data_IF_643790047293
#
_entry.id   IF_643790047293
#
_cell.length_a   1.000
_cell.length_b   1.000
_cell.length_c   1.000
_cell.angle_alpha   90.00
_cell.angle_beta   90.00
_cell.angle_gamma   90.00
#
_symmetry.space_group_name_H-M   'P 1'
#
loop_
_entity.id
_entity.type
_entity.pdbx_description
1 polymer ?
#
# COMPACT_ATOMS: atom_id res chain seq x y z
N UNK A 1 16.11 6.04 16.03
CA UNK A 1 14.40 6.52 15.24
C UNK A 1 14.51 7.54 15.15
N UNK A 2 14.40 8.10 13.62
CA UNK A 2 13.76 9.66 13.97
C UNK A 2 12.18 9.54 14.54
N UNK A 3 11.88 10.64 15.37
CA UNK A 3 10.83 10.80 16.13
C UNK A 3 9.79 11.18 15.30
N UNK A 4 9.18 10.83 14.84
CA UNK A 4 7.83 11.02 13.42
C UNK A 4 7.19 12.09 14.27
N UNK A 5 7.06 13.23 13.80
CA UNK A 5 6.12 14.72 14.22
C UNK A 5 4.43 14.01 13.32
N UNK A 6 3.91 13.61 14.71
CA UNK A 6 2.74 13.14 14.63
C UNK A 6 1.37 14.73 14.41
N UNK A 7 2.49 15.54 14.82
CA UNK A 7 1.27 16.61 15.33
C UNK A 7 1.00 17.86 13.94
N UNK A 8 1.72 17.72 13.09
CA UNK A 8 2.08 18.72 11.66
C UNK A 8 1.51 17.96 10.57
N UNK A 9 -0.01 18.75 10.29
CA UNK A 9 -0.63 17.96 9.16
C UNK A 9 0.44 17.87 7.67
N UNK A 10 0.13 16.33 7.18
CA UNK A 10 1.08 15.90 5.90
C UNK A 10 -0.11 16.01 5.05
N UNK A 11 0.65 16.45 3.70
CA UNK A 11 0.22 16.61 2.35
C UNK A 11 0.94 16.01 1.24
N UNK A 12 0.60 14.98 0.33
CA UNK A 12 1.35 14.09 -1.04
C UNK A 12 1.05 15.74 -2.21
N UNK A 13 1.96 15.46 -2.04
CA UNK A 13 2.35 16.82 -3.95
C UNK A 13 3.10 16.34 -4.96
N UNK A 14 2.63 16.07 -6.43
CA UNK A 14 3.36 15.78 -7.42
C UNK A 14 4.56 16.67 -7.60
N UNK A 15 4.58 17.68 -7.37
CA UNK A 15 5.75 18.77 -7.54
C UNK A 15 6.88 18.20 -6.92
N UNK A 16 8.23 18.82 -7.89
CA UNK A 16 9.66 18.43 -7.19
C UNK A 16 9.63 19.76 -5.62
N UNK A 17 9.99 18.56 -5.25
CA UNK A 17 10.46 19.59 -3.63
C UNK A 17 12.11 19.59 -3.53
N UNK A 18 12.40 20.94 -3.07
CA UNK A 18 13.36 21.58 -2.71
C UNK A 18 13.54 22.74 -1.91
N UNK A 19 14.43 22.94 -1.30
CA UNK A 19 14.86 24.61 -0.73
C UNK A 19 14.19 25.28 -1.22
N UNK A 20 13.21 26.44 -0.70
CA UNK A 20 12.76 27.54 -1.72
C UNK A 20 11.49 27.00 -2.69
N UNK A 21 11.45 25.56 -2.90
CA UNK A 21 10.10 25.71 -3.85
C UNK A 21 9.06 26.21 -3.55
N UNK A 22 8.23 27.18 -4.28
CA UNK A 22 7.33 27.20 -3.94
C UNK A 22 5.65 26.76 -4.60
N UNK A 23 5.03 25.70 -3.89
CA UNK A 23 3.80 25.16 -4.57
C UNK A 23 2.70 25.88 -4.32
N UNK A 24 2.00 26.58 -5.57
CA UNK A 24 0.08 26.42 -5.55
C UNK A 24 -0.61 25.15 -5.32
N UNK A 25 -1.10 25.21 -4.35
CA UNK A 25 -2.36 24.06 -3.88
C UNK A 25 -3.33 24.32 -4.94
N UNK A 26 -3.93 22.86 -5.65
CA UNK A 26 -4.92 22.72 -6.09
C UNK A 26 -5.76 23.47 -4.99
N UNK A 27 -7.89 23.16 -5.72
CA UNK A 27 -8.68 23.92 -4.62
C UNK A 27 -9.02 23.40 -3.72
N UNK A 28 -8.90 22.01 -4.08
CA UNK A 28 -9.08 20.66 -2.74
C UNK A 28 -8.37 20.69 -1.73
N UNK A 29 -6.91 20.84 -2.17
CA UNK A 29 -5.80 20.85 -0.92
C UNK A 29 -6.02 22.16 -0.18
N UNK A 30 -6.33 23.27 -1.01
CA UNK A 30 -6.56 24.59 -0.11
C UNK A 30 -7.58 24.23 0.46
N UNK A 31 -8.55 24.10 0.23
CA UNK A 31 -9.78 23.89 1.36
C UNK A 31 -9.65 23.06 2.16
N UNK A 32 -8.82 21.95 2.10
CA UNK A 32 -8.55 21.38 2.81
C UNK A 32 -7.78 21.88 4.63
N UNK A 33 -6.33 22.53 3.91
CA UNK A 33 -5.91 22.90 5.14
C UNK A 33 -6.07 24.14 5.29
N UNK A 34 -7.13 25.10 5.19
CA UNK A 34 -7.92 26.56 5.69
C UNK A 34 -9.34 26.50 5.82
N UNK A 35 -9.89 25.23 5.54
CA UNK A 35 -11.70 25.39 5.77
C UNK A 35 -11.72 24.13 6.64
N UNK A 36 -10.95 23.19 6.22
CA UNK A 36 -11.07 21.73 7.19
C UNK A 36 -9.97 21.57 8.64
N UNK A 37 -8.89 21.30 8.23
CA UNK A 37 -7.91 21.91 9.09
C UNK A 37 -7.94 23.32 9.94
N UNK A 38 -8.50 24.60 8.91
CA UNK A 38 -8.48 25.35 9.42
C UNK A 38 -7.31 26.17 10.06
N UNK A 39 -6.09 25.94 9.00
CA UNK A 39 -4.69 26.49 9.16
C UNK A 39 -4.65 27.78 9.04
N UNK A 40 -3.78 28.66 9.40
CA UNK A 40 -3.29 30.11 9.17
C UNK A 40 -2.05 30.27 8.77
N UNK A 41 -2.25 31.44 7.95
CA UNK A 41 -0.66 31.61 7.37
C UNK A 41 0.15 31.46 8.47
N UNK A 42 1.77 31.35 8.00
CA UNK A 42 2.76 30.74 8.81
C UNK A 42 2.66 29.39 9.83
N UNK A 43 1.46 28.92 8.98
CA UNK A 43 1.56 27.52 9.57
C UNK A 43 2.36 26.67 8.95
N UNK A 44 3.09 25.60 9.74
CA UNK A 44 3.71 24.51 9.44
C UNK A 44 2.66 23.65 8.24
N UNK A 45 3.15 22.92 7.58
CA UNK A 45 2.93 21.43 7.03
C UNK A 45 4.14 20.45 6.60
N UNK A 46 3.82 19.30 6.74
CA UNK A 46 5.13 18.35 5.75
C UNK A 46 4.65 17.83 4.49
N UNK A 47 4.98 18.22 3.75
CA UNK A 47 4.77 17.56 2.32
C UNK A 47 6.31 16.56 1.82
N UNK A 48 5.51 16.00 1.13
CA UNK A 48 6.35 14.42 0.38
C UNK A 48 5.46 14.19 -0.83
N UNK A 49 6.54 13.88 -1.76
CA UNK A 49 5.96 13.64 -3.46
C UNK A 49 6.63 11.78 -3.58
N UNK A 50 6.77 10.85 -2.49
CA UNK A 50 7.49 10.17 -2.93
C UNK A 50 9.04 10.05 -3.29
N UNK A 51 9.82 10.73 -3.61
CA UNK A 51 10.86 10.98 -4.09
C UNK A 51 12.06 11.94 -3.59
N UNK A 52 11.73 12.67 -3.11
CA UNK A 52 12.30 13.66 -2.70
C UNK A 52 12.82 13.69 -0.97
N UNK A 53 11.87 12.95 -0.21
CA UNK A 53 12.11 12.92 1.11
C UNK A 53 10.70 13.51 1.96
N UNK A 54 11.00 14.22 2.80
CA UNK A 54 9.80 14.92 3.98
C UNK A 54 10.24 16.21 4.68
N UNK A 55 9.53 17.39 3.89
CA UNK A 55 9.85 18.21 3.75
C UNK A 55 9.05 19.01 4.88
N UNK A 56 9.63 20.17 5.36
CA UNK A 56 9.07 21.45 6.13
C UNK A 56 8.77 22.38 4.97
N UNK A 57 7.03 22.82 5.24
CA UNK A 57 6.98 24.03 4.47
C UNK A 57 5.86 25.18 5.53
N UNK A 58 5.77 25.86 4.78
CA UNK A 58 5.16 26.86 5.59
C UNK A 58 3.86 27.36 4.51
N UNK A 59 2.99 27.71 5.12
CA UNK A 59 1.91 28.20 4.41
C UNK A 59 1.71 29.48 4.19
N UNK A 60 1.39 30.02 3.07
CA UNK A 60 1.00 31.12 3.01
C UNK A 60 -0.11 31.53 2.11
N UNK A 61 -0.79 32.85 2.02
CA UNK A 61 -2.33 33.46 1.17
C UNK A 61 -1.97 34.46 0.31
N UNK A 62 -1.15 34.49 -0.68
CA UNK A 62 -0.97 35.70 -1.36
C UNK A 62 -2.07 36.10 -2.12
N UNK A 63 -3.59 35.28 -2.05
CA UNK A 63 -4.63 36.19 -2.22
C UNK A 63 -5.24 35.41 -2.01
N UNK A 64 -6.70 36.01 -1.87
CA UNK A 64 -8.05 35.06 -0.78
C UNK A 64 -8.20 33.70 -1.32
N UNK A 65 -8.43 32.92 -0.32
CA UNK A 65 -8.95 31.36 -1.27
C UNK A 65 -7.80 31.10 -1.67
N UNK A 66 -6.64 31.64 -2.12
CA UNK A 66 -5.85 30.62 -2.80
C UNK A 66 -4.14 30.71 -1.69
N UNK A 67 -3.95 29.00 -1.23
CA UNK A 67 -2.90 28.79 -0.84
C UNK A 67 -2.27 28.61 -1.33
N UNK A 68 -0.64 28.73 -0.72
CA UNK A 68 0.57 28.06 -1.07
C UNK A 68 1.61 27.69 -0.27
N UNK A 69 2.16 26.92 -0.57
CA UNK A 69 3.21 25.87 0.27
C UNK A 69 4.61 26.53 -0.03
N UNK A 70 5.45 26.55 1.07
CA UNK A 70 6.93 26.78 0.55
C UNK A 70 8.03 26.48 1.22
N UNK A 71 8.58 25.44 0.48
CA UNK A 71 9.35 24.44 1.55
C UNK A 71 10.61 25.14 2.18
N UNK A 72 10.60 24.50 3.05
CA UNK A 72 11.49 25.29 4.16
C UNK A 72 13.20 24.55 4.22
N UNK A 73 12.67 23.12 4.62
CA UNK A 73 14.17 22.02 5.06
C UNK A 73 13.43 20.90 4.63
N UNK A 74 14.57 20.09 4.59
CA UNK A 74 14.20 18.59 4.32
C UNK A 74 14.61 17.67 5.60
N UNK A 75 13.33 17.27 6.57
CA UNK A 75 13.01 16.56 7.95
C UNK A 75 13.19 15.35 7.86
N UNK A 76 13.03 14.70 6.54
CA UNK A 76 13.81 12.95 6.26
C UNK A 76 14.00 12.70 4.99
N UNK A 77 14.46 12.09 5.01
CA UNK A 77 15.69 11.24 3.71
C UNK A 77 14.30 10.45 3.18
N UNK A 78 14.19 10.58 1.96
CA UNK A 78 13.76 9.32 1.20
C UNK A 78 13.96 7.79 1.14
N UNK A 79 13.41 7.36 1.81
CA UNK A 79 13.25 5.60 1.77
C UNK A 79 12.85 4.85 1.38
N UNK A 80 13.53 3.87 0.32
CA UNK A 80 12.95 2.88 -0.41
C UNK A 80 11.80 2.25 0.04
N UNK A 81 10.75 2.14 -1.08
CA UNK A 81 9.48 0.61 -0.68
C UNK A 81 10.50 -0.21 -0.07
N UNK A 82 10.03 -1.36 0.08
CA UNK A 82 10.16 -2.61 -0.15
C UNK A 82 9.08 -3.25 -0.98
N UNK A 83 9.89 -4.12 -2.10
CA UNK A 83 9.51 -4.60 -2.97
C UNK A 83 7.90 -5.82 -2.43
N UNK A 84 7.16 -4.98 -1.67
CA UNK A 84 6.06 -6.50 -1.55
C UNK A 84 4.78 -5.80 -2.63
N UNK A 85 4.48 -6.64 -2.85
CA UNK A 85 2.84 -6.57 -3.76
C UNK A 85 1.75 -6.73 -3.43
N UNK A 86 0.80 -6.63 -3.02
CA UNK A 86 -1.16 -7.05 -3.05
C UNK A 86 -1.41 -7.17 -4.40
N UNK A 87 -1.67 -8.16 -3.81
CA UNK A 87 -3.00 -8.76 -5.22
C UNK A 87 -4.07 -9.21 -4.58
N UNK A 88 -5.36 -9.01 -5.01
CA UNK A 88 -6.49 -8.96 -4.14
C UNK A 88 -7.44 -8.87 -5.49
N UNK A 89 -8.60 -9.75 -5.08
CA UNK A 89 -9.92 -9.98 -5.64
C UNK A 89 -10.53 -8.84 -5.00
N UNK A 90 -11.22 -7.98 -6.04
CA UNK A 90 -11.65 -6.39 -5.78
C UNK A 90 -12.88 -6.97 -4.20
N UNK A 91 -12.89 -5.89 -3.66
CA UNK A 91 -14.23 -5.95 -2.69
C UNK A 91 -14.96 -4.86 -3.11
N UNK A 92 -16.49 -4.87 -2.62
CA UNK A 92 -17.48 -3.61 -2.93
C UNK A 92 -17.15 -2.33 -1.73
N UNK A 93 -16.87 -1.23 -2.17
CA UNK A 93 -16.93 -0.14 -2.13
C UNK A 93 -15.90 0.10 -0.69
N UNK A 94 -16.82 0.59 0.71
CA UNK A 94 -16.12 0.63 2.01
C UNK A 94 -15.03 -0.02 2.18
N UNK A 95 -15.01 -1.49 2.23
CA UNK A 95 -14.40 -2.49 2.06
C UNK A 95 -12.70 -2.65 1.33
N UNK A 96 -13.61 -2.39 0.71
CA UNK A 96 -11.91 -1.95 -0.60
C UNK A 96 -11.42 -0.31 -0.06
N UNK A 97 -12.10 0.39 0.08
CA UNK A 97 -11.38 2.00 0.31
C UNK A 97 -10.33 1.36 1.77
N UNK A 98 -10.91 0.23 2.98
CA UNK A 98 -10.23 0.17 4.23
C UNK A 98 -9.29 -0.71 3.63
N UNK A 99 -9.17 -1.77 2.90
CA UNK A 99 -8.15 -2.38 2.62
C UNK A 99 -6.94 -2.04 1.27
N UNK A 100 -7.25 -0.64 0.65
CA UNK A 100 -6.20 -0.05 0.42
C UNK A 100 -5.16 0.74 1.38
N UNK A 101 -5.95 1.15 2.41
CA UNK A 101 -5.46 2.04 3.30
C UNK A 101 -4.72 1.08 4.20
N UNK A 102 -5.41 0.07 4.65
CA UNK A 102 -4.52 -1.04 5.43
C UNK A 102 -3.13 -1.85 4.68
N UNK A 103 -3.44 -1.66 3.47
CA UNK A 103 -2.18 -2.27 2.47
C UNK A 103 -0.97 -1.39 2.80
N UNK A 104 -1.52 -0.19 2.21
CA UNK A 104 -0.42 1.00 2.30
C UNK A 104 0.10 1.07 3.88
N UNK A 105 -0.50 1.16 5.22
CA UNK A 105 -0.07 1.04 6.57
C UNK A 105 1.42 -0.02 6.15
N UNK A 106 0.97 -1.08 5.90
CA UNK A 106 1.85 -2.40 6.02
C UNK A 106 2.69 -2.22 4.87
N UNK A 107 3.36 -1.47 4.25
CA UNK A 107 3.91 -0.94 3.63
C UNK A 107 4.14 -1.73 2.15
N UNK A 108 2.82 -1.91 1.41
CA UNK A 108 2.97 -2.25 -0.18
C UNK A 108 3.56 -1.28 -0.91
N UNK A 109 3.99 -1.41 -1.97
CA UNK A 109 4.66 -1.20 -3.24
C UNK A 109 3.66 -1.12 -4.20
N UNK A 110 3.08 -2.14 -4.40
CA UNK A 110 1.76 -2.14 -5.61
C UNK A 110 0.75 -2.88 -5.14
N UNK A 111 -0.29 -2.19 -5.34
CA UNK A 111 -2.21 -2.97 -5.50
C UNK A 111 -2.14 -3.52 -7.15
N UNK A 112 -2.52 -4.29 -7.31
CA UNK A 112 -2.93 -5.10 -8.25
C UNK A 112 -4.64 -5.98 -7.68
N UNK A 113 -5.36 -5.24 -8.57
CA UNK A 113 -6.65 -5.70 -8.05
C UNK A 113 -6.75 -7.44 -9.58
N UNK A 114 -7.03 -8.32 -9.03
CA UNK A 114 -7.08 -9.66 -9.91
C UNK A 114 -8.64 -10.04 -9.97
N UNK A 115 -8.74 -10.23 -11.04
CA UNK A 115 -10.47 -10.64 -11.63
C UNK A 115 -10.41 -12.52 -11.77
N UNK A 116 -11.32 -12.91 -10.55
CA UNK A 116 -11.00 -14.22 -10.28
C UNK A 116 -12.48 -14.49 -10.57
N UNK A 117 -12.63 -16.26 -10.39
CA UNK A 117 -14.21 -16.09 -11.04
C UNK A 117 -14.93 -16.40 -9.96
N UNK A 118 -14.77 -15.83 -8.66
CA UNK A 118 -15.79 -15.97 -7.43
C UNK A 118 -15.53 -13.69 -6.77
N UNK A 119 -15.25 -13.28 -7.81
CA UNK A 119 -14.78 -11.88 -7.62
C UNK A 119 -16.64 -11.22 -8.08
N UNK A 120 -16.90 -10.37 -7.19
CA UNK A 120 -18.71 -9.81 -7.29
C UNK A 120 -18.09 -8.06 -8.36
N UNK A 121 -17.22 -7.63 -7.76
CA UNK A 121 -17.27 -6.15 -8.29
C UNK A 121 -16.82 -6.59 -10.01
N UNK A 122 -17.34 -6.06 -10.98
CA UNK A 122 -17.43 -5.79 -12.15
C UNK A 122 -15.92 -4.96 -12.48
N UNK A 123 -16.50 -3.73 -11.87
CA UNK A 123 -15.50 -2.42 -11.86
C UNK A 123 -14.72 -1.68 -10.58
N UNK A 124 -13.32 -1.61 -10.87
CA UNK A 124 -12.18 -0.80 -9.55
C UNK A 124 -12.30 0.81 -10.12
N UNK A 125 -12.69 1.50 -9.12
CA UNK A 125 -12.18 3.06 -9.08
C UNK A 125 -10.66 2.93 -9.09
N UNK A 126 -9.85 3.26 -10.06
CA UNK A 126 -8.61 3.42 -9.41
C UNK A 126 -8.61 4.73 -8.61
N UNK A 127 -8.76 5.84 -9.30
CA UNK A 127 -8.81 7.42 -8.84
C UNK A 127 -8.69 7.56 -7.47
N UNK A 128 -9.99 6.61 -6.85
CA UNK A 128 -10.55 6.56 -5.59
C UNK A 128 -9.38 5.51 -4.71
N UNK A 129 -8.89 4.58 -5.25
CA UNK A 129 -8.07 3.91 -4.79
C UNK A 129 -6.55 4.39 -4.46
N UNK A 130 -6.37 5.36 -5.19
CA UNK A 130 -5.26 6.28 -5.33
C UNK A 130 -5.41 7.34 -4.43
N UNK A 131 -6.83 7.80 -4.12
CA UNK A 131 -7.16 9.14 -3.18
C UNK A 131 -6.54 8.48 -1.97
N UNK A 132 -7.46 7.19 -1.20
CA UNK A 132 -7.17 6.38 -0.47
C UNK A 132 -5.67 5.73 0.51
N UNK A 133 -5.11 5.74 -1.03
CA UNK A 133 -3.39 5.80 -0.79
C UNK A 133 -2.82 7.09 -0.25
N UNK A 134 -3.15 7.55 -0.63
CA UNK A 134 -2.37 8.80 -0.29
C UNK A 134 -3.00 9.23 1.02
N UNK A 135 -4.21 9.57 1.40
CA UNK A 135 -4.50 9.60 2.68
C UNK A 135 -4.41 8.85 3.46
N UNK A 136 -4.28 7.40 3.66
CA UNK A 136 -3.29 7.04 3.97
C UNK A 136 -2.01 7.34 4.32
N UNK A 137 -1.15 7.02 3.46
CA UNK A 137 0.49 7.57 3.76
C UNK A 137 0.45 8.93 4.34
N UNK A 138 -0.42 10.06 4.34
CA UNK A 138 -0.20 11.01 4.92
C UNK A 138 -0.49 10.58 6.06
N UNK A 139 -1.79 9.92 6.56
CA UNK A 139 -1.84 9.81 8.26
C UNK A 139 -0.96 8.90 9.08
N UNK A 140 0.28 8.02 8.27
CA UNK A 140 0.90 6.93 8.77
C UNK A 140 2.24 7.43 8.76
N UNK A 141 2.32 9.17 7.83
CA UNK A 141 3.60 9.26 7.49
C UNK A 141 4.72 8.16 6.96
N UNK A 142 3.61 7.87 5.97
CA UNK A 142 4.74 6.79 4.64
C UNK A 142 5.15 7.87 3.63
N UNK A 143 6.67 7.93 3.32
CA UNK A 143 6.93 8.81 1.96
C UNK A 143 6.68 8.04 0.81
N UNK A 144 5.63 7.14 0.73
CA UNK A 144 5.93 6.16 -0.58
C UNK A 144 4.31 6.14 -1.21
N UNK A 145 3.74 6.45 -2.27
CA UNK A 145 2.31 5.66 -2.58
C UNK A 145 2.47 4.87 -3.49
N UNK A 146 1.76 3.50 -3.10
CA UNK A 146 2.31 2.60 -3.62
C UNK A 146 1.70 2.65 -5.43
N UNK A 147 1.91 2.11 -6.38
CA UNK A 147 1.67 1.69 -7.40
C UNK A 147 0.08 1.18 -7.69
N UNK A 148 -0.95 1.80 -8.10
CA UNK A 148 -2.23 1.52 -8.15
C UNK A 148 -2.29 0.85 -9.88
N UNK A 149 -2.44 -0.60 -9.71
CA UNK A 149 -2.15 -1.44 -10.94
C UNK A 149 -3.58 -1.21 -12.18
N UNK A 150 -3.75 -1.27 -13.48
CA UNK A 150 -5.29 -2.11 -14.08
C UNK A 150 -5.48 -2.93 -13.59
N UNK A 151 -6.73 -3.29 -12.94
CA UNK A 151 -7.01 -4.82 -12.71
C UNK A 151 -6.53 -5.98 -13.89
N UNK A 152 -6.06 -6.91 -13.52
CA UNK A 152 -5.97 -7.87 -14.68
C UNK A 152 -7.24 -9.24 -14.10
N UNK A 153 -7.08 -10.53 -15.38
CA UNK A 153 -8.11 -10.99 -15.32
C UNK A 153 -7.19 -12.08 -14.98
N UNK A 154 -7.05 -13.09 -14.53
CA UNK A 154 -6.48 -14.48 -13.67
C UNK A 154 -5.63 -15.24 -13.74
N UNK A 155 -6.25 -15.26 -15.70
CA UNK A 155 -4.73 -16.27 -16.49
C UNK A 155 -3.90 -15.33 -16.80
N UNK A 156 -4.52 -13.87 -17.40
CA UNK A 156 -3.68 -12.89 -17.67
C UNK A 156 -2.31 -12.64 -16.27
N UNK A 157 -2.67 -12.82 -15.54
CA UNK A 157 -1.93 -12.78 -14.09
C UNK A 157 -1.14 -14.14 -14.22
N UNK A 158 -1.28 -15.01 -14.44
CA UNK A 158 -0.50 -16.31 -13.69
C UNK A 158 0.28 -16.54 -15.11
N UNK A 159 0.18 -16.32 -16.42
CA UNK A 159 0.51 -16.37 -17.47
C UNK A 159 1.85 -15.34 -17.34
N UNK A 160 1.64 -14.22 -16.89
CA UNK A 160 2.39 -13.08 -16.76
C UNK A 160 3.59 -13.51 -15.27
N UNK A 161 3.22 -14.55 -14.87
CA UNK A 161 3.98 -14.65 -13.36
C UNK A 161 5.55 -14.54 -13.53
N UNK A 162 6.16 -13.69 -12.47
CA UNK A 162 8.15 -13.56 -12.41
C UNK A 162 8.68 -14.74 -11.76
N UNK A 163 9.56 -15.79 -12.07
CA UNK A 163 9.48 -16.75 -11.27
C UNK A 163 10.53 -16.43 -10.24
N UNK A 164 11.16 -15.25 -10.52
CA UNK A 164 11.94 -14.53 -9.76
C UNK A 164 11.57 -13.94 -8.28
N UNK A 165 9.81 -14.06 -7.89
CA UNK A 165 9.34 -13.41 -7.37
C UNK A 165 8.20 -14.21 -6.24
N UNK A 166 8.33 -14.34 -4.77
CA UNK A 166 7.77 -14.92 -4.22
C UNK A 166 5.86 -14.72 -4.38
N UNK A 167 5.42 -16.03 -4.24
CA UNK A 167 4.16 -15.75 -4.47
C UNK A 167 3.56 -16.53 -3.13
N UNK A 168 3.03 -15.47 -2.43
CA UNK A 168 2.28 -16.04 -1.48
C UNK A 168 0.80 -15.83 -1.18
N UNK A 169 -0.40 -17.12 -1.48
CA UNK A 169 -1.57 -16.95 -1.24
C UNK A 169 -2.60 -17.87 -0.38
N UNK A 170 -3.16 -16.95 0.21
CA UNK A 170 -4.07 -17.35 1.18
C UNK A 170 -5.05 -18.36 1.17
N UNK A 171 -5.19 -19.82 1.54
CA UNK A 171 -6.06 -20.76 1.05
C UNK A 171 -6.56 -21.06 2.21
N UNK A 172 -7.69 -21.20 2.90
CA UNK A 172 -8.13 -21.95 3.77
C UNK A 172 -8.11 -23.25 3.74
N UNK A 173 -7.66 -23.80 2.82
CA UNK A 173 -7.43 -25.73 2.98
C UNK A 173 -6.20 -25.92 2.53
N UNK A 174 -5.36 -24.82 3.20
CA UNK A 174 -4.20 -25.24 3.05
C UNK A 174 -3.81 -26.27 4.37
N UNK A 175 -3.29 -27.37 3.72
CA UNK A 175 -2.87 -28.79 4.66
C UNK A 175 -1.41 -27.86 5.99
N UNK A 176 -0.67 -26.90 5.67
CA UNK A 176 0.33 -26.67 6.79
C UNK A 176 -0.70 -25.29 7.24
N UNK A 177 -0.57 -25.80 8.75
CA UNK A 177 -1.87 -24.56 9.45
C UNK A 177 -0.51 -24.22 10.49
N UNK A 178 1.03 -23.85 10.08
CA UNK A 178 1.77 -22.92 10.69
C UNK A 178 2.20 -21.77 9.64
N UNK A 179 1.64 -20.47 10.22
CA UNK A 179 2.01 -19.96 8.68
C UNK A 179 3.33 -19.22 8.96
N UNK A 180 4.18 -19.22 10.24
CA UNK A 180 5.28 -18.69 10.37
C UNK A 180 6.20 -19.57 9.85
N UNK A 181 6.03 -20.96 10.03
CA UNK A 181 7.20 -22.19 9.68
C UNK A 181 7.28 -22.33 8.15
N UNK A 182 5.94 -22.06 7.67
CA UNK A 182 6.15 -21.98 6.23
C UNK A 182 6.69 -20.81 5.10
N UNK A 183 6.56 -19.62 5.57
CA UNK A 183 6.89 -18.20 5.78
C UNK A 183 8.48 -18.48 5.64
N UNK A 184 8.97 -18.77 7.24
CA UNK A 184 10.38 -18.92 7.47
C UNK A 184 11.14 -19.82 6.65
N UNK A 185 10.28 -21.21 6.04
CA UNK A 185 11.22 -21.98 5.06
C UNK A 185 11.43 -21.27 2.96
N UNK A 186 10.85 -20.45 3.03
CA UNK A 186 10.66 -19.83 2.10
C UNK A 186 11.53 -19.12 1.91
N UNK A 187 11.88 -18.92 2.94
CA UNK A 187 12.99 -17.32 2.84
C UNK A 187 14.45 -18.13 2.08
N UNK A 188 14.70 -19.28 2.57
CA UNK A 188 15.87 -19.91 2.12
C UNK A 188 17.04 -19.66 3.06
N UNK A 189 17.72 -20.36 3.47
CA UNK A 189 19.02 -20.45 4.51
C UNK A 189 19.81 -19.36 3.98
N UNK A 190 20.25 -18.20 4.49
CA UNK A 190 20.94 -17.07 3.90
C UNK A 190 20.75 -15.94 3.19
N UNK A 191 19.18 -15.64 2.77
CA UNK A 191 19.51 -14.19 2.58
C UNK A 191 19.13 -13.37 3.32
N UNK A 192 20.09 -12.63 3.37
CA UNK A 192 19.63 -11.23 4.22
C UNK A 192 19.34 -9.79 3.50
N UNK A 193 18.01 -9.35 4.27
CA UNK A 193 17.27 -8.38 3.92
C UNK A 193 15.67 -8.39 3.39
N UNK A 194 14.93 -8.04 2.86
CA UNK A 194 13.44 -7.98 2.19
C UNK A 194 14.13 -8.71 0.49
N UNK A 195 13.01 -9.57 0.20
CA UNK A 195 12.89 -10.32 -0.46
C UNK A 195 11.67 -9.64 -1.72
N UNK A 196 11.48 -9.65 -3.15
CA UNK A 196 10.74 -9.77 -3.43
C UNK A 196 9.06 -10.39 -3.73
N UNK A 197 8.00 -10.15 -3.09
CA UNK A 197 6.90 -10.81 -2.47
C UNK A 197 5.83 -10.49 -2.62
N UNK A 198 5.17 -11.06 -3.21
CA UNK A 198 3.35 -10.42 -3.34
C UNK A 198 2.43 -11.74 -3.27
N UNK A 199 1.70 -10.63 -2.43
CA UNK A 199 0.25 -11.54 -1.33
C UNK A 199 -0.73 -11.53 -2.27
N UNK A 200 -1.38 -13.13 -2.06
CA UNK A 200 -2.51 -12.50 -2.81
C UNK A 200 -3.75 -13.26 -2.00
N UNK A 201 -4.73 -12.95 -2.06
CA UNK A 201 -6.45 -12.83 -1.14
C UNK A 201 -6.91 -12.99 -2.31
N UNK A 202 -7.87 -14.14 -2.18
CA UNK A 202 -8.87 -14.87 -3.16
C UNK A 202 -9.99 -13.89 -2.78
N UNK A 203 -11.13 -13.99 -3.27
CA UNK A 203 -12.91 -13.58 -3.57
C UNK A 203 -13.09 -13.91 -1.88
N UNK A 204 -14.36 -13.44 -1.64
CA UNK A 204 -14.75 -14.16 -0.56
C UNK A 204 -15.57 -15.88 -0.71
N UNK A 205 -15.48 -15.94 -1.88
CA UNK A 205 -16.49 -17.21 -2.36
C UNK A 205 -14.88 -17.91 -2.48
N UNK A 206 -13.57 -17.93 -2.09
CA UNK A 206 -13.04 -18.61 -1.78
C UNK A 206 -12.16 -19.03 -3.18
N UNK A 207 -11.24 -19.84 -3.97
CA UNK A 207 -10.58 -19.57 -5.31
C UNK A 207 -11.34 -21.45 -5.82
N UNK A 208 -11.64 -20.94 -7.01
CA UNK A 208 -11.92 -21.32 -7.16
C UNK A 208 -10.72 -22.92 -7.94
N UNK A 209 -11.57 -24.34 -7.80
CA UNK A 209 -10.28 -25.28 -8.26
C UNK A 209 -9.56 -25.25 -8.79
N UNK A 210 -9.83 -24.99 -10.07
CA UNK A 210 -8.96 -24.44 -11.73
C UNK A 210 -8.04 -23.32 -11.06
N UNK A 211 -8.25 -22.17 -10.89
CA UNK A 211 -7.42 -21.15 -9.91
C UNK A 211 -6.56 -21.40 -9.40
N UNK A 212 -6.67 -22.63 -8.20
CA UNK A 212 -6.05 -23.00 -6.87
C UNK A 212 -5.23 -24.16 -7.40
N UNK A 213 -5.44 -24.79 -8.52
CA UNK A 213 -4.77 -25.74 -9.30
C UNK A 213 -3.76 -25.13 -10.12
N UNK A 214 -3.61 -24.19 -10.85
CA UNK A 214 -2.93 -23.04 -11.44
C UNK A 214 -1.99 -22.42 -10.69
N UNK A 215 -2.26 -21.60 -9.67
CA UNK A 215 -1.27 -20.96 -8.35
C UNK A 215 -0.52 -22.01 -8.24
N UNK A 216 -0.87 -23.12 -7.59
CA UNK A 216 -0.06 -24.31 -7.06
C UNK A 216 0.77 -24.75 -8.17
N UNK A 217 0.75 -24.41 -9.44
CA UNK A 217 1.82 -24.94 -10.63
C UNK A 217 3.25 -23.72 -11.10
N UNK A 218 2.53 -22.37 -10.17
CA UNK A 218 3.50 -21.40 -10.49
C UNK A 218 5.37 -21.38 -10.02
N UNK A 219 5.86 -21.44 -10.03
CA UNK A 219 7.22 -21.17 -9.82
C UNK A 219 7.34 -20.27 -8.17
N UNK A 220 7.76 -20.68 -7.37
CA UNK A 220 7.94 -20.07 -6.18
C UNK A 220 6.52 -19.62 -5.34
N UNK A 221 6.16 -20.49 -4.84
CA UNK A 221 4.78 -20.22 -4.51
C UNK A 221 4.55 -20.79 -2.86
N UNK A 222 3.97 -20.07 -2.11
CA UNK A 222 3.75 -20.69 -0.68
C UNK A 222 2.20 -20.51 -0.07
N UNK A 223 1.66 -21.62 -0.06
CA UNK A 223 0.53 -21.88 0.53
C UNK A 223 0.04 -21.56 1.62
N UNK A 224 -0.67 -20.46 2.23
CA UNK A 224 -0.64 -19.99 3.67
C UNK A 224 -2.20 -20.14 4.18
N UNK A 225 -2.14 -20.64 5.40
CA UNK A 225 -3.11 -20.90 5.83
C UNK A 225 -3.31 -20.00 7.23
N UNK A 226 -4.10 -18.92 7.41
CA UNK A 226 -3.96 -18.31 8.74
C UNK A 226 -4.85 -18.12 9.65
N UNK A 227 -4.88 -19.63 9.95
CA UNK A 227 -5.05 -20.27 11.28
C UNK A 227 -6.33 -20.80 11.09
N UNK A 228 -7.36 -21.22 12.56
CA UNK A 228 -8.22 -22.78 12.19
C UNK A 228 -9.85 -21.74 12.02
N UNK A 229 -9.88 -20.49 11.50
CA UNK A 229 -10.86 -19.25 11.58
C UNK A 229 -11.06 -19.32 10.23
N UNK A 230 -12.24 -19.20 9.34
CA UNK A 230 -12.45 -18.04 8.17
C UNK A 230 -12.66 -17.27 8.90
N UNK A 231 -11.20 -16.40 7.54
CA UNK A 231 -11.16 -14.38 7.85
C UNK A 231 -12.08 -13.97 6.83
N UNK A 232 -12.50 -13.25 6.60
CA UNK A 232 -12.94 -12.32 5.90
C UNK A 232 -11.64 -11.82 4.99
N UNK A 233 -12.18 -11.62 3.62
CA UNK A 233 -10.84 -11.04 3.16
C UNK A 233 -9.87 -9.84 3.45
N UNK A 234 -10.60 -8.71 3.99
CA UNK A 234 -10.00 -7.31 4.33
C UNK A 234 -9.04 -7.64 5.70
N UNK A 235 -9.12 -8.80 6.35
CA UNK A 235 -8.92 -9.22 7.89
C UNK A 235 -7.70 -10.07 7.52
N UNK A 236 -7.96 -10.78 6.22
CA UNK A 236 -7.15 -11.60 5.97
C UNK A 236 -5.48 -11.36 5.71
N UNK A 237 -6.35 -9.89 4.32
CA UNK A 237 -4.86 -9.24 3.94
C UNK A 237 -3.82 -8.52 4.94
N UNK A 238 -5.13 -7.83 5.91
CA UNK A 238 -3.84 -7.57 7.25
C UNK A 238 -3.34 -8.45 7.96
N UNK A 239 -3.95 -9.76 8.26
CA UNK A 239 -2.94 -10.78 8.95
C UNK A 239 -1.99 -11.34 7.88
N UNK A 240 -1.92 -11.65 6.88
CA UNK A 240 -1.04 -11.96 5.60
C UNK A 240 0.14 -10.74 5.72
N UNK A 241 -0.02 -9.69 5.46
CA UNK A 241 0.86 -8.76 4.87
C UNK A 241 1.87 -8.61 5.97
N UNK A 242 1.28 -8.27 7.56
CA UNK A 242 2.09 -8.53 9.07
C UNK A 242 2.76 -9.32 9.38
N UNK A 243 2.58 -11.29 8.46
CA UNK A 243 2.98 -12.40 9.01
C UNK A 243 4.47 -11.76 7.51
N UNK A 244 3.99 -11.99 6.86
CA UNK A 244 4.84 -11.31 5.47
C UNK A 244 6.15 -10.60 5.77
N UNK A 245 5.40 -9.38 6.04
CA UNK A 245 6.65 -8.03 6.68
C UNK A 245 7.52 -8.82 7.79
N UNK A 246 7.10 -9.31 9.22
CA UNK A 246 7.69 -9.80 10.28
C UNK A 246 8.66 -10.88 9.62
N UNK A 247 8.46 -11.72 8.71
CA UNK A 247 9.45 -12.44 8.28
C UNK A 247 9.65 -12.76 7.58
N UNK A 248 9.63 -12.02 5.88
CA UNK A 248 10.12 -11.46 4.67
C UNK A 248 10.50 -10.46 4.29
N UNK A 249 9.98 -9.13 5.36
CA UNK A 249 10.18 -7.96 4.93
C UNK A 249 11.04 -6.93 5.40
N UNK A 250 10.54 -6.14 6.00
CA UNK A 250 11.08 -4.60 6.42
C UNK A 250 10.88 -4.39 8.02
N UNK A 251 10.22 -5.20 8.86
CA UNK A 251 9.78 -4.88 10.29
C UNK A 251 11.05 -5.60 11.29
N UNK A 252 12.19 -5.17 10.51
CA UNK A 252 13.22 -6.56 11.85
C UNK A 252 14.13 -5.49 12.04
#
# INVERSE_FOLDING_TARGET
>A
MARYDFRSPRLFVEAALAEGAVLPLAAAQSNYLLNVLRLKPGAEVLLFNGRDGEWRAELSMPRKKFAQLTAIERVREQTASADLHYLFSPLKHARLDYLVQKAVEMGVSRLQPVMMRHTQPERVNLDRMRANAIEAAEQCGILTIPEIAAPKKFDSFTRGWRPDRLLVFCDEDAAARDPVAALSSARGGGIAGPMPVSVLIGPEGGFADSERGALLKLPNVVRLALGPRILRADTAAVAALALVQAILGDWR
#
